data_IF_844919858367
#
_entry.id   IF_844919858367
#
_cell.length_a   1.000
_cell.length_b   1.000
_cell.length_c   1.000
_cell.angle_alpha   90.00
_cell.angle_beta   90.00
_cell.angle_gamma   90.00
#
_symmetry.space_group_name_H-M   'P 1'
#
loop_
_entity.id
_entity.type
_entity.pdbx_description
1 polymer ?
#
# COMPACT_ATOMS: atom_id res chain seq x y z
N UNK A 1 -6.40 48.24 -70.12
CA UNK A 1 -6.15 48.58 -68.98
C UNK A 1 -4.68 49.11 -68.04
N UNK A 2 -5.12 50.11 -67.39
CA UNK A 2 -3.38 50.53 -67.15
C UNK A 2 -4.08 50.90 -65.53
N UNK A 3 -2.52 49.90 -64.59
CA UNK A 3 -2.00 49.89 -63.42
C UNK A 3 -0.97 49.69 -63.17
N UNK A 4 -0.27 51.17 -62.30
CA UNK A 4 1.21 51.65 -62.43
C UNK A 4 1.94 50.27 -61.78
N UNK A 5 3.21 50.50 -62.02
CA UNK A 5 4.49 49.99 -60.81
C UNK A 5 4.52 50.83 -59.88
N UNK A 6 5.03 50.00 -58.77
CA UNK A 6 5.10 50.53 -57.43
C UNK A 6 6.69 50.17 -57.08
N UNK A 7 7.99 51.05 -57.16
CA UNK A 7 9.15 50.25 -56.48
C UNK A 7 9.03 50.40 -55.36
N UNK A 8 9.69 49.11 -54.48
CA UNK A 8 9.77 48.80 -53.02
C UNK A 8 11.21 49.17 -53.50
N UNK A 9 11.99 49.88 -52.09
CA UNK A 9 13.08 50.26 -51.70
C UNK A 9 14.01 49.19 -51.36
N UNK A 10 14.88 48.68 -51.32
CA UNK A 10 15.97 47.89 -50.41
C UNK A 10 16.86 48.63 -49.04
N UNK A 11 16.10 48.50 -48.04
CA UNK A 11 16.76 48.91 -46.87
C UNK A 11 17.54 47.93 -46.44
N UNK A 12 18.83 47.77 -46.56
CA UNK A 12 19.91 47.40 -45.77
C UNK A 12 20.22 47.42 -44.81
N UNK A 13 19.83 46.95 -43.53
CA UNK A 13 20.42 46.52 -42.22
C UNK A 13 21.37 46.09 -42.23
N UNK A 14 22.74 46.40 -41.22
CA UNK A 14 23.63 45.47 -40.78
C UNK A 14 23.52 45.04 -39.53
N UNK A 15 23.19 43.93 -39.69
CA UNK A 15 22.89 42.86 -38.25
C UNK A 15 24.09 42.75 -37.88
N UNK A 16 24.44 43.72 -36.42
CA UNK A 16 25.51 43.20 -35.14
C UNK A 16 24.83 41.63 -34.93
N UNK A 17 26.60 40.66 -35.00
CA UNK A 17 26.84 39.70 -34.27
C UNK A 17 27.00 39.84 -33.25
N UNK A 18 26.16 39.78 -32.17
CA UNK A 18 26.67 39.94 -30.91
C UNK A 18 26.57 38.06 -30.36
N UNK A 19 27.71 37.78 -29.93
CA UNK A 19 27.85 36.18 -29.42
C UNK A 19 27.59 36.10 -27.92
N UNK A 20 26.30 35.56 -28.09
CA UNK A 20 25.90 35.10 -26.62
C UNK A 20 26.49 33.33 -26.68
N UNK A 21 27.77 33.27 -25.91
CA UNK A 21 27.86 32.07 -25.16
C UNK A 21 26.87 31.40 -24.19
N UNK A 22 25.87 30.29 -24.99
CA UNK A 22 25.19 29.80 -24.21
C UNK A 22 26.17 28.93 -23.20
N UNK A 23 25.37 28.79 -22.02
CA UNK A 23 26.13 27.52 -21.25
C UNK A 23 25.26 26.61 -21.40
N UNK A 24 25.86 25.39 -21.99
CA UNK A 24 25.03 23.98 -21.80
C UNK A 24 24.14 23.65 -20.51
N UNK A 25 23.87 24.39 -20.19
CA UNK A 25 22.94 23.58 -18.96
C UNK A 25 22.53 22.13 -19.03
N UNK A 26 23.57 21.35 -18.87
CA UNK A 26 23.23 19.65 -18.79
C UNK A 26 21.69 19.90 -17.78
N UNK A 27 20.51 19.84 -18.39
CA UNK A 27 19.37 19.05 -17.77
C UNK A 27 19.50 17.70 -17.39
N UNK A 28 20.30 17.50 -16.33
CA UNK A 28 20.31 16.17 -15.51
C UNK A 28 18.50 15.82 -15.23
N UNK A 29 18.00 14.93 -16.00
CA UNK A 29 16.95 14.34 -15.65
C UNK A 29 17.20 14.10 -13.96
N UNK A 30 16.32 14.78 -12.65
CA UNK A 30 15.80 13.88 -11.96
C UNK A 30 14.98 12.70 -12.38
N UNK A 31 15.72 11.45 -12.86
CA UNK A 31 15.03 10.27 -12.43
C UNK A 31 14.37 10.55 -10.93
N UNK A 32 13.07 10.57 -11.00
CA UNK A 32 11.85 10.89 -10.30
C UNK A 32 12.31 9.29 -9.25
N UNK A 33 12.97 8.94 -8.61
CA UNK A 33 13.47 7.46 -7.86
C UNK A 33 11.76 7.45 -7.42
N UNK A 34 11.37 5.99 -8.02
CA UNK A 34 9.68 5.73 -7.90
C UNK A 34 10.00 5.42 -6.31
N UNK A 35 9.36 5.82 -5.53
CA UNK A 35 9.36 4.95 -3.88
C UNK A 35 9.02 3.96 -4.27
N UNK A 36 10.45 3.51 -2.60
CA UNK A 36 10.62 1.65 -2.92
C UNK A 36 9.05 1.13 -2.54
N UNK A 37 8.66 -0.07 -2.48
CA UNK A 37 7.60 -0.56 -1.87
C UNK A 37 7.12 -0.26 -0.38
N UNK A 38 6.15 -0.02 0.07
CA UNK A 38 6.29 0.17 0.79
C UNK A 38 6.24 -0.93 2.11
N UNK A 39 5.98 -1.94 1.99
CA UNK A 39 5.70 -3.76 2.70
C UNK A 39 5.95 -4.48 1.96
N UNK A 40 6.02 -5.94 2.64
CA UNK A 40 6.50 -6.90 2.27
C UNK A 40 5.83 -8.13 2.38
N UNK A 41 5.95 -9.20 1.35
CA UNK A 41 4.44 -10.19 2.14
C UNK A 41 5.50 -11.62 1.39
N UNK A 42 5.07 -12.74 2.76
CA UNK A 42 6.13 -13.94 2.05
C UNK A 42 4.64 -15.18 2.83
N UNK A 43 5.24 -16.30 1.77
CA UNK A 43 4.52 -17.06 2.26
C UNK A 43 5.14 -18.53 2.85
N UNK A 44 5.11 -19.31 3.50
CA UNK A 44 5.72 -20.22 4.05
C UNK A 44 4.92 -21.28 4.86
N UNK A 45 4.84 -22.59 3.74
CA UNK A 45 3.54 -23.99 4.41
C UNK A 45 2.56 -22.81 4.20
N UNK A 46 1.77 -23.04 5.14
CA UNK A 46 -0.02 -22.59 5.19
C UNK A 46 0.00 -21.07 5.81
N UNK A 47 1.24 -20.39 6.14
CA UNK A 47 1.46 -19.06 6.85
C UNK A 47 1.44 -17.90 5.53
N UNK A 48 0.98 -16.68 5.55
CA UNK A 48 1.36 -15.56 5.17
C UNK A 48 1.33 -14.70 5.98
N UNK A 49 2.97 -14.24 5.60
CA UNK A 49 3.31 -13.09 6.38
C UNK A 49 3.46 -11.69 5.64
N UNK A 50 2.93 -10.74 5.92
CA UNK A 50 2.57 -9.50 5.75
C UNK A 50 3.71 -8.31 7.11
N UNK A 51 4.81 -8.08 6.43
CA UNK A 51 5.73 -6.75 6.93
C UNK A 51 5.66 -5.71 6.71
N UNK A 52 5.37 -4.48 7.17
CA UNK A 52 5.39 -2.97 6.46
C UNK A 52 6.96 -2.27 6.77
N UNK A 53 7.33 -1.91 6.14
CA UNK A 53 8.04 -1.17 6.50
C UNK A 53 8.12 0.65 7.37
N UNK A 54 9.33 1.15 7.94
CA UNK A 54 9.00 1.66 9.23
C UNK A 54 9.04 3.31 7.95
N UNK A 55 8.23 4.14 8.86
CA UNK A 55 7.67 5.80 8.33
C UNK A 55 6.71 5.02 7.10
N UNK A 56 5.88 4.57 7.01
CA UNK A 56 5.05 4.08 5.66
C UNK A 56 3.36 4.33 6.58
N UNK A 57 2.46 4.78 5.94
CA UNK A 57 0.95 4.67 6.10
C UNK A 57 0.07 3.53 5.25
N UNK A 58 0.39 2.51 5.70
CA UNK A 58 0.27 1.25 5.04
C UNK A 58 -1.40 0.89 4.60
N UNK A 59 -1.87 0.38 3.54
CA UNK A 59 -3.18 0.12 3.36
C UNK A 59 -3.37 -1.30 3.04
N UNK A 60 -3.07 -2.09 4.08
CA UNK A 60 -3.54 -3.66 3.70
C UNK A 60 -4.96 -4.24 3.34
N UNK A 61 -4.79 -5.07 2.85
CA UNK A 61 -6.53 -5.79 2.14
C UNK A 61 -5.84 -7.20 1.67
N UNK A 62 -6.36 -8.34 2.46
CA UNK A 62 -6.03 -9.53 1.94
C UNK A 62 -7.92 -10.20 1.72
N UNK A 63 -7.43 -10.34 0.49
CA UNK A 63 -8.83 -11.30 0.37
C UNK A 63 -8.61 -12.40 -0.59
N UNK A 64 -9.85 -13.21 -1.05
CA UNK A 64 -9.97 -14.11 -1.93
C UNK A 64 -10.24 -13.87 -3.14
N UNK A 65 -9.65 -14.17 -4.40
CA UNK A 65 -9.90 -14.35 -5.43
C UNK A 65 -9.82 -15.12 -6.71
N UNK A 66 -10.59 -15.38 -7.51
CA UNK A 66 -10.80 -16.36 -8.75
C UNK A 66 -9.59 -16.35 -9.35
N UNK A 67 -8.73 -17.01 -9.83
CA UNK A 67 -7.45 -16.81 -10.73
C UNK A 67 -8.04 -16.88 -12.42
N UNK A 68 -7.69 -17.08 -13.27
CA UNK A 68 -8.02 -17.31 -14.72
C UNK A 68 -8.03 -18.73 -14.77
N UNK A 69 -7.81 -19.57 -14.10
CA UNK A 69 -8.65 -21.05 -14.38
C UNK A 69 -9.65 -21.35 -13.49
N UNK A 70 -10.38 -20.20 -12.21
CA UNK A 70 -10.97 -19.97 -11.63
C UNK A 70 -11.00 -21.06 -10.03
N UNK A 71 -9.13 -21.04 -9.72
CA UNK A 71 -9.00 -21.19 -8.64
C UNK A 71 -8.97 -20.42 -7.62
N UNK A 72 -9.61 -20.25 -6.26
CA UNK A 72 -9.83 -19.24 -5.42
C UNK A 72 -8.08 -19.09 -4.65
N UNK A 73 -7.36 -17.78 -4.92
CA UNK A 73 -5.85 -17.69 -4.59
C UNK A 73 -5.98 -16.60 -3.51
N UNK A 74 -5.09 -16.41 -2.53
CA UNK A 74 -5.11 -15.12 -1.98
C UNK A 74 -4.37 -14.39 -2.27
N UNK A 75 -4.89 -12.87 -2.45
CA UNK A 75 -4.53 -11.77 -2.82
C UNK A 75 -4.21 -11.05 -1.56
N UNK A 76 -3.26 -10.51 -1.91
CA UNK A 76 -2.77 -9.55 -0.94
C UNK A 76 -1.96 -8.07 -1.37
N UNK A 77 -3.10 -7.42 -1.20
CA UNK A 77 -2.71 -5.41 -1.56
C UNK A 77 -2.02 -4.68 -0.51
N UNK A 78 -1.23 -3.78 -0.96
CA UNK A 78 -1.43 -3.04 -0.30
C UNK A 78 -0.97 -1.44 -1.29
N UNK A 79 -1.88 -0.27 -0.83
CA UNK A 79 -2.01 0.70 -1.80
C UNK A 79 -0.68 1.71 -1.66
N UNK A 80 0.27 1.55 -0.51
CA UNK A 80 1.91 2.41 -0.28
C UNK A 80 2.61 1.12 -1.44
N UNK A 81 2.89 0.24 -1.95
CA UNK A 81 3.24 -0.57 -2.38
C UNK A 81 3.41 -2.07 -1.22
N UNK A 82 3.88 -3.03 -2.72
CA UNK A 82 4.15 -4.09 -1.51
C UNK A 82 5.35 -5.05 -2.59
N UNK A 83 6.18 -5.41 -1.68
CA UNK A 83 7.36 -6.29 -3.01
C UNK A 83 6.93 -8.18 -2.08
N UNK A 84 6.43 -8.53 -2.90
CA UNK A 84 6.50 -10.15 -3.24
C UNK A 84 7.32 -11.12 -2.98
N UNK A 85 7.65 -11.48 -1.89
CA UNK A 85 8.79 -12.45 -1.10
C UNK A 85 8.46 -13.61 -1.56
N UNK A 86 9.27 -14.92 -1.02
CA UNK A 86 8.99 -16.11 -1.36
C UNK A 86 7.97 -16.75 -0.96
N UNK A 87 7.56 -17.45 -2.05
CA UNK A 87 5.83 -17.98 -1.81
C UNK A 87 4.47 -17.38 -2.15
N UNK A 88 4.64 -15.95 -2.31
CA UNK A 88 4.03 -15.15 -3.61
C UNK A 88 4.92 -14.58 -5.17
N UNK A 89 3.80 -14.30 -5.33
CA UNK A 89 4.17 -14.32 -6.63
C UNK A 89 3.24 -12.25 -6.68
N UNK A 90 4.54 -11.59 -7.69
CA UNK A 90 3.82 -10.17 -7.64
C UNK A 90 3.08 -10.12 -8.96
N UNK A 91 1.93 -9.08 -8.57
CA UNK A 91 0.89 -9.01 -9.90
C UNK A 91 0.66 -6.90 -9.42
N UNK A 92 1.55 -6.68 -9.77
CA UNK A 92 1.29 -5.52 -10.15
C UNK A 92 2.36 -4.66 -8.75
N UNK A 93 2.46 -3.59 -8.63
CA UNK A 93 3.16 -2.92 -7.53
C UNK A 93 2.51 -2.66 -6.39
N UNK A 94 0.89 -3.10 -6.13
CA UNK A 94 0.43 -2.65 -5.20
C UNK A 94 -0.07 -4.30 -4.60
N UNK A 95 0.08 -5.27 -5.49
CA UNK A 95 -1.13 -6.48 -5.51
C UNK A 95 0.20 -7.66 -5.37
N UNK A 96 0.09 -8.75 -4.47
CA UNK A 96 1.28 -9.78 -4.30
C UNK A 96 -0.18 -11.54 -4.31
N UNK A 97 0.22 -12.38 -4.93
CA UNK A 97 -1.02 -13.49 -5.09
C UNK A 97 0.25 -14.49 -4.08
N UNK A 98 -0.19 -15.05 -3.10
CA UNK A 98 0.18 -15.99 -2.19
C UNK A 98 -0.13 -17.09 -2.15
N UNK A 99 -0.45 -18.12 -3.73
CA UNK A 99 -1.12 -19.25 -3.76
C UNK A 99 -2.80 -19.57 -3.43
N UNK A 100 -2.94 -20.62 -3.38
CA UNK A 100 -4.91 -21.18 -3.07
C UNK A 100 -4.93 -20.70 -1.92
N UNK A 101 -6.38 -19.51 -1.58
CA UNK A 101 -6.56 -19.39 -0.47
C UNK A 101 -6.87 -20.98 0.65
N UNK A 102 -7.80 -21.49 -0.07
CA UNK A 102 -7.47 -23.09 0.78
C UNK A 102 -6.76 -23.62 1.54
N UNK A 103 -5.24 -23.13 0.53
CA UNK A 103 -3.83 -23.60 1.34
C UNK A 103 -3.49 -22.88 2.64
N UNK A 104 -3.80 -21.54 2.32
CA UNK A 104 -3.47 -20.49 3.93
C UNK A 104 -4.51 -20.79 5.05
N UNK A 105 -3.55 -21.33 6.01
CA UNK A 105 -4.16 -21.57 7.59
C UNK A 105 -4.23 -20.74 8.50
N UNK A 106 -2.76 -19.90 8.24
CA UNK A 106 -2.77 -18.15 8.89
C UNK A 106 -2.30 -17.57 8.38
N UNK A 107 -2.55 -16.05 8.68
CA UNK A 107 -2.08 -14.65 8.59
C UNK A 107 -1.56 -14.22 9.37
N UNK A 108 -0.21 -13.11 9.17
CA UNK A 108 -0.13 -12.69 10.52
C UNK A 108 0.59 -11.47 9.43
N UNK A 109 -0.06 -10.17 10.04
CA UNK A 109 0.42 -8.78 9.76
C UNK A 109 1.31 -7.75 10.86
N UNK A 110 1.95 -7.30 10.54
CA UNK A 110 2.74 -6.31 11.46
C UNK A 110 2.95 -5.20 10.58
N UNK A 111 2.17 -3.96 10.50
CA UNK A 111 1.56 -3.16 10.36
C UNK A 111 2.84 -1.80 11.09
N UNK A 112 3.28 -1.82 12.09
CA UNK A 112 4.39 -1.49 13.21
C UNK A 112 4.97 0.04 13.29
N UNK A 113 4.55 0.54 12.45
CA UNK A 113 4.09 2.47 12.54
C UNK A 113 3.57 3.02 11.66
N UNK A 114 2.36 4.14 12.10
CA UNK A 114 2.11 5.09 11.16
C UNK A 114 0.73 5.11 10.92
N UNK A 115 -0.12 5.80 10.09
CA UNK A 115 -1.63 5.59 10.05
C UNK A 115 -2.17 4.27 9.74
N UNK A 116 -2.33 3.29 9.71
CA UNK A 116 -2.22 2.24 8.84
C UNK A 116 -3.83 1.90 9.03
N UNK A 117 -3.97 0.73 7.84
CA UNK A 117 -5.26 0.06 7.91
C UNK A 117 -5.56 -1.18 7.40
N UNK A 118 -5.61 -2.13 7.99
CA UNK A 118 -5.71 -3.43 7.69
C UNK A 118 -7.18 -4.46 7.55
N UNK A 119 -7.20 -4.53 6.62
CA UNK A 119 -8.79 -5.30 6.00
C UNK A 119 -8.42 -6.64 5.65
N UNK A 120 -8.75 -7.62 6.57
CA UNK A 120 -8.40 -9.21 5.94
C UNK A 120 -10.17 -9.80 5.94
N UNK A 121 -10.18 -9.84 4.64
CA UNK A 121 -11.84 -10.03 4.04
C UNK A 121 -12.00 -11.55 4.10
N UNK A 122 -10.94 -12.32 4.53
CA UNK A 122 -11.17 -14.30 4.32
C UNK A 122 -11.18 -14.88 5.51
N UNK A 123 -12.05 -16.06 5.50
CA UNK A 123 -12.50 -16.25 7.24
C UNK A 123 -10.87 -17.56 7.25
N UNK A 124 -9.72 -16.78 7.53
CA UNK A 124 -8.13 -17.42 8.12
C UNK A 124 -8.07 -17.04 9.00
N UNK A 125 -7.89 -17.87 10.19
CA UNK A 125 -7.15 -16.85 11.62
C UNK A 125 -6.08 -16.20 11.34
N UNK A 126 -5.93 -14.95 12.16
CA UNK A 126 -5.31 -13.73 11.81
C UNK A 126 -4.80 -13.44 13.08
N UNK A 127 -3.45 -12.68 12.69
CA UNK A 127 -2.48 -12.22 14.07
C UNK A 127 -2.48 -10.66 13.50
N UNK A 128 -2.43 -9.90 13.90
CA UNK A 128 -2.49 -8.27 13.37
C UNK A 128 -1.94 -7.71 14.33
N UNK A 129 -0.69 -7.50 14.42
CA UNK A 129 -0.01 -5.74 15.61
C UNK A 129 0.13 -4.99 14.51
N UNK A 130 -1.04 -3.93 14.97
CA UNK A 130 -1.15 -2.60 14.62
C UNK A 130 0.50 -1.74 14.27
N UNK A 131 1.10 -1.73 15.51
CA UNK A 131 2.27 -1.14 16.32
C UNK A 131 1.87 0.53 16.85
N UNK A 132 2.53 1.40 16.46
CA UNK A 132 2.65 2.59 17.05
C UNK A 132 1.60 3.40 15.57
N UNK A 133 1.22 4.40 16.56
CA UNK A 133 0.46 5.82 15.40
C UNK A 133 -1.08 5.06 15.51
N UNK A 134 -2.23 5.69 14.57
CA UNK A 134 -3.58 5.55 14.48
C UNK A 134 -4.01 4.51 13.47
N UNK A 135 -4.42 3.75 13.96
CA UNK A 135 -4.97 2.68 13.77
C UNK A 135 -6.02 1.81 13.59
N UNK A 136 -6.33 1.63 11.72
CA UNK A 136 -7.89 0.88 12.19
C UNK A 136 -7.84 -0.83 11.28
N UNK A 137 -8.07 -1.83 12.25
CA UNK A 137 -8.03 -2.97 11.87
C UNK A 137 -9.51 -3.54 11.56
N UNK A 138 -9.66 -4.07 10.60
CA UNK A 138 -11.00 -5.06 10.57
C UNK A 138 -10.53 -6.53 9.48
N UNK A 139 -11.00 -7.75 10.90
CA UNK A 139 -10.82 -9.03 10.51
C UNK A 139 -11.96 -9.65 9.75
N UNK A 140 -12.35 -10.59 9.10
CA UNK A 140 -13.41 -11.15 8.77
C UNK A 140 -13.78 -12.72 10.06
N UNK A 141 -14.09 -13.76 9.59
CA UNK A 141 -13.88 -15.02 9.91
C UNK A 141 -12.81 -15.66 10.36
N UNK A 142 -12.75 -16.59 11.47
CA UNK A 142 -11.05 -16.83 11.48
C UNK A 142 -11.20 -17.04 13.68
N UNK A 143 -10.50 -17.50 13.90
CA UNK A 143 -9.73 -17.15 15.02
C UNK A 143 -8.44 -16.08 14.85
N UNK A 144 -8.92 -14.78 15.34
CA UNK A 144 -8.15 -13.70 15.21
C UNK A 144 -7.63 -13.15 16.72
N UNK A 145 -6.36 -12.62 16.46
CA UNK A 145 -5.93 -11.53 17.05
C UNK A 145 -5.51 -10.56 16.79
N UNK A 146 -5.85 -9.25 17.36
CA UNK A 146 -5.49 -8.24 16.92
C UNK A 146 -4.60 -7.37 18.72
N UNK A 147 -3.53 -6.82 18.29
CA UNK A 147 -2.66 -5.62 19.11
C UNK A 147 -2.75 -4.44 18.97
N UNK A 148 -3.36 -3.57 19.29
CA UNK A 148 -3.31 -2.32 19.03
C UNK A 148 -2.61 -1.47 19.73
N UNK A 149 -1.98 -2.10 21.13
CA UNK A 149 -1.09 -1.30 22.14
C UNK A 149 0.17 -0.82 22.08
N UNK A 150 0.35 0.85 21.77
CA UNK A 150 1.27 1.58 21.20
C UNK A 150 1.28 2.91 22.74
N UNK A 151 0.75 2.79 23.46
CA UNK A 151 0.59 3.54 24.45
C UNK A 151 -0.10 5.03 24.34
N UNK A 152 -0.90 4.85 23.52
CA UNK A 152 -1.69 6.20 22.87
C UNK A 152 -3.08 5.81 23.15
N UNK A 153 -3.70 6.36 23.63
CA UNK A 153 -5.15 6.44 24.04
C UNK A 153 -6.34 6.58 22.87
N UNK A 154 -6.88 6.09 22.23
CA UNK A 154 -8.34 6.53 21.51
C UNK A 154 -8.00 7.11 20.40
N UNK A 155 -6.88 6.54 19.61
CA UNK A 155 -6.30 7.21 18.19
C UNK A 155 -6.83 5.71 17.50
N UNK A 156 -7.00 4.16 17.85
CA UNK A 156 -6.72 2.80 17.38
C UNK A 156 -8.06 2.07 17.75
N UNK A 157 -8.58 1.65 16.60
CA UNK A 157 -9.63 0.72 16.57
C UNK A 157 -10.15 -0.37 15.44
N UNK A 158 -10.53 -1.22 16.11
CA UNK A 158 -10.65 -2.82 15.62
C UNK A 158 -12.25 -3.52 15.57
N UNK A 159 -12.33 -3.81 15.04
CA UNK A 159 -13.45 -4.71 14.56
C UNK A 159 -13.38 -6.26 13.94
N UNK A 160 -13.63 -7.44 14.94
CA UNK A 160 -13.32 -8.61 14.62
C UNK A 160 -14.86 -9.42 13.54
N UNK A 161 -14.67 -10.29 12.77
CA UNK A 161 -15.49 -10.76 12.22
C UNK A 161 -16.55 -11.60 13.00
N UNK A 162 -17.76 -11.86 11.98
CA UNK A 162 -18.02 -12.92 12.65
C UNK A 162 -17.83 -14.47 12.79
N UNK A 163 -17.63 -15.05 13.79
CA UNK A 163 -17.14 -16.58 14.07
C UNK A 163 -16.00 -16.92 13.57
N UNK A 164 -15.66 -17.49 15.42
CA UNK A 164 -14.25 -17.74 15.48
C UNK A 164 -14.11 -17.16 17.83
N UNK A 165 -13.04 -17.21 17.65
CA UNK A 165 -12.45 -16.86 18.97
C UNK A 165 -11.74 -16.03 18.61
N UNK A 166 -12.17 -14.81 18.94
CA UNK A 166 -11.12 -13.37 18.19
C UNK A 166 -10.58 -12.58 19.83
N UNK A 167 -9.01 -12.07 19.90
CA UNK A 167 -9.12 -11.60 20.86
C UNK A 167 -8.54 -10.12 20.50
N UNK A 168 -9.19 -8.90 20.52
CA UNK A 168 -8.35 -7.75 20.45
C UNK A 168 -8.28 -6.89 21.60
N UNK A 169 -6.81 -6.53 22.02
CA UNK A 169 -6.34 -5.73 23.13
C UNK A 169 -5.96 -4.01 22.70
N UNK A 170 -6.15 -3.20 22.89
CA UNK A 170 -5.87 -2.42 23.06
C UNK A 170 -5.75 -0.91 23.96
N UNK A 171 -4.99 0.23 23.89
CA UNK A 171 -4.99 0.85 25.21
C UNK A 171 -6.11 1.79 25.58
N UNK A 172 -6.68 2.68 27.46
CA UNK A 172 -7.75 2.67 27.32
C UNK A 172 -8.07 4.01 26.66
N UNK A 173 -9.20 3.83 25.71
CA UNK A 173 -9.70 5.08 25.45
C UNK A 173 -10.06 4.58 23.59
N UNK A 174 -9.55 3.30 22.81
CA UNK A 174 -9.42 2.69 21.74
C UNK A 174 -10.90 2.08 21.80
N UNK A 175 -11.04 1.62 20.33
CA UNK A 175 -12.16 1.28 19.80
C UNK A 175 -11.96 0.02 19.70
N UNK A 176 -12.40 -0.85 20.68
CA UNK A 176 -12.65 -2.52 20.22
C UNK A 176 -14.24 -2.38 20.17
N UNK A 177 -14.49 -3.11 18.47
CA UNK A 177 -16.15 -3.39 18.85
C UNK A 177 -16.17 -4.49 19.81
N UNK A 178 -17.75 -4.66 19.70
CA UNK A 178 -18.53 -5.74 20.40
C UNK A 178 -18.53 -7.01 19.85
N UNK A 179 -18.21 -6.95 18.65
CA UNK A 179 -18.08 -8.66 17.57
C UNK A 179 -16.83 -9.27 18.01
N UNK A 180 -15.93 -8.14 18.88
CA UNK A 180 -14.39 -9.28 19.09
C UNK A 180 -15.17 -10.07 20.71
N UNK A 181 -14.91 -11.47 20.47
CA UNK A 181 -15.14 -12.29 21.78
C UNK A 181 -14.42 -11.83 23.01
N UNK A 182 -13.51 -11.22 23.00
CA UNK A 182 -12.57 -10.97 24.08
C UNK A 182 -11.80 -9.79 23.76
N UNK A 183 -12.59 -8.64 24.82
CA UNK A 183 -11.81 -7.62 24.70
C UNK A 183 -10.92 -6.98 25.70
N UNK A 184 -9.49 -6.50 25.62
CA UNK A 184 -9.30 -6.08 26.85
C UNK A 184 -8.37 -4.73 27.14
N UNK A 185 -8.07 -3.97 27.75
CA UNK A 185 -7.70 -2.29 28.01
C UNK A 185 -6.51 -2.10 28.80
#
# INVERSE_FOLDING_TARGET
>A
MKITSGVLKRVAVPALVAGMALPLALATSSAAQQPGPASTVTRSGGTVAYSAYSGEDNKLRVRAEADVNGNLVLVVEDLEGIDAGFGCQQDGPNVAVCDLAGTVTRISAQLRDGTDTAFIEVSTASTVNAGTGADIVETSGGNDTIDLRDGVGGNDSASCGGGGSDTAIGNPGDRIAANCERRAF
#
